data_IF_829999760134
#
_entry.id   IF_829999760134
#
_cell.length_a   1.000
_cell.length_b   1.000
_cell.length_c   1.000
_cell.angle_alpha   90.00
_cell.angle_beta   90.00
_cell.angle_gamma   90.00
#
_symmetry.space_group_name_H-M   'P 1'
#
loop_
_entity.id
_entity.type
_entity.pdbx_description
1 polymer ?
#
# COMPACT_ATOMS: atom_id res chain seq x y z
N UNK A 1 4.22 6.51 -7.33
CA UNK A 1 3.70 5.38 -6.56
C UNK A 1 2.94 4.33 -7.63
N UNK A 2 3.54 3.22 -7.96
CA UNK A 2 2.52 2.66 -8.82
C UNK A 2 0.95 1.91 -8.01
N UNK A 3 0.50 1.63 -6.53
CA UNK A 3 -0.62 1.68 -6.10
C UNK A 3 -1.34 3.28 -6.76
N UNK A 4 -1.14 3.56 -6.43
CA UNK A 4 -1.90 4.93 -6.61
C UNK A 4 -1.93 5.23 -8.40
N UNK A 5 -0.95 5.02 -9.33
CA UNK A 5 -1.06 5.13 -10.49
C UNK A 5 -2.16 3.64 -11.12
N UNK A 6 -2.29 2.41 -10.10
CA UNK A 6 -3.35 1.56 -10.65
C UNK A 6 -4.42 1.68 -10.45
N UNK A 7 -5.02 2.67 -8.88
CA UNK A 7 -6.08 3.04 -8.83
C UNK A 7 -6.54 4.22 -9.96
N UNK A 8 -5.99 4.72 -10.74
CA UNK A 8 -6.56 5.76 -11.52
C UNK A 8 -6.56 7.20 -10.59
N UNK A 9 -5.32 7.14 -10.28
CA UNK A 9 -5.07 8.86 -9.38
C UNK A 9 -4.52 9.69 -10.81
N UNK A 10 -4.48 10.72 -10.27
CA UNK A 10 -3.93 11.82 -11.51
C UNK A 10 -2.37 11.83 -11.17
N UNK A 11 -1.75 11.73 -12.36
CA UNK A 11 -0.59 11.99 -12.85
C UNK A 11 0.44 12.30 -11.80
N UNK A 12 -0.05 13.68 -11.79
CA UNK A 12 0.51 14.85 -10.85
C UNK A 12 0.55 13.95 -9.55
N UNK A 13 -0.06 13.61 -8.77
CA UNK A 13 -0.29 12.88 -7.50
C UNK A 13 0.66 11.59 -7.31
N UNK A 14 0.25 11.06 -8.43
CA UNK A 14 1.57 9.77 -8.22
C UNK A 14 2.64 9.61 -8.80
N UNK A 15 3.09 10.92 -8.83
CA UNK A 15 4.71 10.68 -9.41
C UNK A 15 5.09 11.89 -7.77
N UNK A 16 4.27 12.13 -7.28
CA UNK A 16 5.15 13.19 -6.15
C UNK A 16 5.57 12.23 -4.56
N UNK A 17 5.13 11.10 -4.94
CA UNK A 17 5.45 9.73 -3.66
C UNK A 17 5.91 8.44 -4.22
N UNK A 18 6.79 7.58 -3.84
CA UNK A 18 6.69 6.68 -3.63
C UNK A 18 5.63 5.60 -2.99
N UNK A 19 5.75 4.49 -3.53
CA UNK A 19 4.90 3.31 -2.95
C UNK A 19 5.66 2.83 -1.20
N UNK A 20 6.79 2.63 -1.60
CA UNK A 20 7.39 2.53 -0.52
C UNK A 20 8.68 2.74 -0.44
N UNK A 21 9.24 3.08 0.36
CA UNK A 21 10.86 3.75 0.75
C UNK A 21 12.12 2.48 0.30
N UNK A 22 13.42 2.99 1.05
CA UNK A 22 14.30 2.17 1.16
C UNK A 22 14.51 0.81 2.07
N UNK A 23 13.28 1.19 3.18
CA UNK A 23 13.36 0.53 4.59
C UNK A 23 12.38 0.08 4.14
N UNK A 24 11.62 -0.41 3.28
CA UNK A 24 10.31 -0.93 2.83
C UNK A 24 9.12 -0.47 3.21
N UNK A 25 9.30 0.68 4.12
CA UNK A 25 7.83 1.57 5.09
C UNK A 25 7.31 1.79 4.11
N UNK A 26 5.51 2.02 3.86
CA UNK A 26 4.78 2.92 2.92
C UNK A 26 4.40 3.87 2.83
N UNK A 27 5.44 5.01 2.07
CA UNK A 27 4.94 6.06 2.24
C UNK A 27 4.07 6.62 1.21
N UNK A 28 2.90 5.50 0.34
CA UNK A 28 2.01 6.47 -0.50
C UNK A 28 1.01 6.71 0.85
N UNK A 29 0.51 7.97 0.63
CA UNK A 29 -0.68 8.73 2.07
C UNK A 29 -2.16 7.86 1.80
N UNK A 30 -2.31 7.28 0.14
CA UNK A 30 -3.54 7.18 0.26
C UNK A 30 -3.45 5.20 1.29
N UNK A 31 -2.57 4.60 0.60
CA UNK A 31 -2.37 2.72 1.32
C UNK A 31 -1.84 3.15 2.62
N UNK A 32 -1.08 4.52 3.01
CA UNK A 32 -0.86 4.22 4.37
C UNK A 32 -2.01 4.51 6.01
N UNK A 33 -3.08 5.22 4.88
CA UNK A 33 -4.60 5.54 5.98
C UNK A 33 -5.09 3.88 5.77
N UNK A 34 -5.11 2.97 5.08
CA UNK A 34 -5.41 1.45 5.10
C UNK A 34 -5.57 0.69 6.75
N UNK A 35 -6.71 0.63 6.90
CA UNK A 35 -6.25 -0.70 7.62
C UNK A 35 -6.68 -1.92 7.05
N UNK A 36 -5.78 -2.88 7.94
CA UNK A 36 -5.91 -4.27 6.59
C UNK A 36 -7.04 -5.09 7.84
N UNK A 37 -8.62 -5.28 7.82
CA UNK A 37 -9.33 -5.63 8.25
C UNK A 37 -9.04 -6.90 8.78
N UNK A 38 -7.84 -7.88 8.26
CA UNK A 38 -7.69 -9.36 8.69
C UNK A 38 -6.57 -9.20 9.56
N UNK A 39 -5.60 -8.38 9.48
CA UNK A 39 -4.17 -8.20 10.68
C UNK A 39 -4.71 -6.57 11.01
N UNK A 40 -5.26 -6.00 11.14
CA UNK A 40 -5.20 -4.70 11.57
C UNK A 40 -3.89 -3.80 11.72
N UNK A 41 -3.03 -3.89 10.22
CA UNK A 41 -1.92 -3.20 10.14
C UNK A 41 -2.51 -2.22 9.45
N UNK A 42 -1.55 -0.88 9.49
CA UNK A 42 -2.10 0.51 8.94
C UNK A 42 -0.48 0.95 9.15
N UNK A 43 -0.43 2.52 8.31
CA UNK A 43 0.62 3.15 8.55
C UNK A 43 2.23 2.82 8.00
N UNK A 44 3.37 2.17 8.13
CA UNK A 44 4.15 2.24 7.48
C UNK A 44 3.99 0.89 7.18
N UNK A 45 3.46 0.10 7.57
CA UNK A 45 3.15 -1.49 7.35
C UNK A 45 1.86 -1.91 6.86
N UNK A 46 0.92 -0.81 5.90
CA UNK A 46 0.11 -0.94 5.28
C UNK A 46 0.33 -1.67 4.36
N UNK A 47 -0.86 -2.17 4.08
CA UNK A 47 -1.12 -3.42 2.89
C UNK A 47 -2.42 -3.61 2.16
N UNK A 48 -2.78 -4.01 1.19
CA UNK A 48 -4.25 -4.53 0.90
C UNK A 48 -4.45 -5.97 0.89
N UNK A 49 -5.53 -6.56 1.21
CA UNK A 49 -5.90 -7.72 1.82
C UNK A 49 -5.09 -8.84 0.43
N UNK A 50 -4.89 -8.30 -0.07
CA UNK A 50 -3.90 -9.39 -1.26
C UNK A 50 -2.56 -9.73 -0.36
N UNK A 51 -1.72 -8.68 0.24
CA UNK A 51 -0.65 -9.04 0.41
C UNK A 51 -0.67 -9.53 1.85
N UNK A 52 -1.50 -9.15 2.89
CA UNK A 52 -1.87 -9.85 4.06
C UNK A 52 -1.04 -11.17 4.59
N UNK A 53 -0.26 -10.97 5.44
CA UNK A 53 0.57 -12.37 6.16
C UNK A 53 -0.60 -13.17 6.67
N UNK A 54 -2.16 -12.96 6.76
CA UNK A 54 -2.84 -13.59 7.07
C UNK A 54 -3.92 -13.94 6.28
N UNK A 55 -3.64 -13.49 4.85
CA UNK A 55 -4.53 -13.77 3.48
C UNK A 55 -3.98 -15.07 2.98
N UNK A 56 -5.50 -15.73 2.49
CA UNK A 56 -5.16 -17.19 2.39
C UNK A 56 -4.25 -17.38 1.03
N UNK A 57 -4.46 -16.00 0.15
CA UNK A 57 -4.11 -16.24 -1.25
C UNK A 57 -2.84 -15.20 -1.35
N UNK A 58 -1.35 -15.76 -0.65
CA UNK A 58 -0.48 -15.10 -0.65
C UNK A 58 -0.16 -15.31 -2.46
N UNK A 59 0.14 -14.72 -3.26
CA UNK A 59 1.50 -14.89 -4.81
C UNK A 59 2.28 -15.50 -3.92
N UNK A 60 2.58 -16.49 -4.19
CA UNK A 60 3.84 -17.40 -4.21
C UNK A 60 5.30 -16.53 -4.67
#
# INVERSE_FOLDING_TARGET
CNFCRRNGERKEFYTNHVLKDSTGDVQCPILRQHICELCGQTGPKAHTQAYCPLSKNKPG
#
